data_IF_736085616273
#
_entry.id   IF_736085616273
#
_cell.length_a   1.000
_cell.length_b   1.000
_cell.length_c   1.000
_cell.angle_alpha   90.00
_cell.angle_beta   90.00
_cell.angle_gamma   90.00
#
_symmetry.space_group_name_H-M   'P 1'
#
loop_
_entity.id
_entity.type
_entity.pdbx_description
1 polymer ?
#
# COMPACT_ATOMS: atom_id res chain seq x y z
N UNK A 1 9.81 7.48 -13.92
CA UNK A 1 8.17 7.46 -14.57
C UNK A 1 7.52 9.13 -14.32
N UNK A 2 7.88 10.26 -14.82
CA UNK A 2 7.38 11.43 -14.52
C UNK A 2 5.78 11.40 -15.27
N UNK A 3 4.34 11.30 -14.27
CA UNK A 3 3.02 12.03 -15.13
C UNK A 3 2.40 11.18 -14.38
N UNK A 4 1.78 9.50 -13.87
CA UNK A 4 0.77 9.15 -13.32
C UNK A 4 0.81 8.37 -12.01
N UNK A 5 1.83 8.66 -11.18
CA UNK A 5 1.84 7.96 -10.13
C UNK A 5 1.65 6.83 -10.40
N UNK A 6 1.59 6.10 -10.93
CA UNK A 6 1.21 4.43 -11.37
C UNK A 6 2.35 3.36 -11.81
N UNK A 7 2.76 2.39 -11.02
CA UNK A 7 3.49 1.74 -11.49
C UNK A 7 3.38 0.86 -12.71
N UNK A 8 4.40 0.19 -13.16
CA UNK A 8 4.16 -0.70 -14.07
C UNK A 8 3.14 -2.11 -13.49
N UNK A 9 4.07 -2.88 -12.90
CA UNK A 9 3.20 -3.26 -11.94
C UNK A 9 2.83 -3.09 -10.57
N UNK A 10 1.53 -3.25 -9.81
CA UNK A 10 0.93 -2.60 -8.38
C UNK A 10 1.37 -3.66 -7.49
N UNK A 11 1.19 -3.23 -6.57
CA UNK A 11 1.51 -3.95 -5.18
C UNK A 11 0.10 -5.38 -5.53
N UNK A 12 0.41 -6.56 -5.10
CA UNK A 12 -1.01 -7.43 -5.33
C UNK A 12 -1.85 -7.53 -6.30
N UNK A 13 -0.96 -6.90 -7.47
CA UNK A 13 -1.93 -7.28 -8.66
C UNK A 13 -2.49 -8.04 -9.17
N UNK A 14 -2.05 -9.76 -8.39
CA UNK A 14 -3.24 -11.24 -8.44
C UNK A 14 -4.33 -10.85 -8.05
N UNK A 15 -4.52 -9.18 -7.16
CA UNK A 15 -6.11 -9.45 -6.78
C UNK A 15 -7.21 -9.48 -7.46
N UNK A 16 -6.59 -8.75 -8.32
CA UNK A 16 -7.55 -8.77 -9.83
C UNK A 16 -7.73 -9.32 -10.87
N UNK A 17 -6.92 -10.44 -10.80
CA UNK A 17 -7.28 -11.58 -11.41
C UNK A 17 -8.64 -12.64 -10.85
N UNK A 18 -8.35 -12.22 -9.62
CA UNK A 18 -9.56 -13.11 -8.72
C UNK A 18 -11.08 -12.29 -9.16
N UNK A 19 -11.20 -11.06 -9.45
CA UNK A 19 -12.22 -10.48 -9.05
C UNK A 19 -12.68 -9.76 -11.05
N UNK A 20 -11.27 -10.60 -11.87
CA UNK A 20 -11.99 -9.85 -13.09
C UNK A 20 -13.05 -10.90 -13.67
N UNK A 21 -13.26 -12.31 -13.49
CA UNK A 21 -14.58 -13.09 -14.01
C UNK A 21 -15.71 -13.18 -12.71
N UNK A 22 -15.31 -12.65 -11.87
CA UNK A 22 -16.59 -12.23 -11.33
C UNK A 22 -17.74 -11.44 -11.91
N UNK A 23 -18.74 -11.77 -11.19
CA UNK A 23 -20.41 -11.45 -12.10
C UNK A 23 -21.24 -11.45 -10.93
N UNK A 24 -22.04 -10.39 -10.56
CA UNK A 24 -23.01 -10.91 -10.05
C UNK A 24 -24.85 -10.84 -10.81
N UNK A 25 -25.69 -11.56 -10.47
CA UNK A 25 -26.58 -11.88 -11.74
C UNK A 25 -27.77 -11.11 -11.05
N UNK A 26 -28.64 -10.90 -12.06
CA UNK A 26 -29.46 -10.05 -11.17
C UNK A 26 -30.60 -10.90 -10.69
N UNK A 27 -29.99 -10.69 -9.24
CA UNK A 27 -31.71 -11.57 -8.18
C UNK A 27 -30.46 -12.17 -7.17
N UNK A 28 -29.19 -12.08 -7.54
CA UNK A 28 -28.33 -12.72 -6.31
C UNK A 28 -28.09 -12.29 -4.79
N UNK A 29 -28.15 -12.46 -4.00
CA UNK A 29 -28.03 -12.14 -2.72
C UNK A 29 -29.28 -12.96 -1.74
N UNK A 30 -29.98 -11.84 -1.12
CA UNK A 30 -30.67 -12.63 0.23
C UNK A 30 -32.27 -12.72 -0.46
N UNK A 31 -32.60 -13.84 -0.73
CA UNK A 31 -33.94 -14.10 -1.56
C UNK A 31 -35.07 -13.91 -0.71
N UNK A 32 -35.91 -12.92 -1.41
CA UNK A 32 -36.79 -12.54 -0.70
C UNK A 32 -37.88 -13.15 -0.45
N UNK A 33 -38.12 -14.46 -0.38
CA UNK A 33 -39.49 -15.85 0.14
C UNK A 33 -38.39 -16.09 0.79
N UNK A 34 -37.52 -16.54 1.51
CA UNK A 34 -36.62 -17.25 2.66
C UNK A 34 -35.91 -16.48 3.55
N UNK A 35 -35.59 -15.13 3.07
CA UNK A 35 -34.32 -14.50 4.11
C UNK A 35 -33.04 -14.57 4.21
N UNK A 36 -32.78 -15.89 3.54
CA UNK A 36 -31.27 -16.34 3.19
C UNK A 36 -30.81 -15.60 2.02
N UNK A 37 -29.59 -15.77 2.84
CA UNK A 37 -28.44 -14.84 2.05
C UNK A 37 -27.54 -16.08 1.32
N UNK A 38 -28.04 -16.04 -0.30
CA UNK A 38 -27.06 -17.72 -1.03
C UNK A 38 -25.67 -17.60 -0.42
N UNK A 39 -25.02 -18.73 -0.16
CA UNK A 39 -23.28 -19.17 0.01
C UNK A 39 -22.42 -18.43 -0.99
N UNK A 40 -22.95 -18.25 -2.74
CA UNK A 40 -22.60 -18.16 -3.57
C UNK A 40 -22.25 -16.43 -3.43
N UNK A 41 -23.11 -15.98 -3.06
CA UNK A 41 -23.26 -14.30 -3.21
C UNK A 41 -22.34 -14.03 -1.84
N UNK A 42 -22.65 -14.42 -0.39
CA UNK A 42 -21.88 -14.34 0.67
C UNK A 42 -20.11 -14.78 0.17
N UNK A 43 -19.75 -15.62 -0.61
CA UNK A 43 -18.10 -16.13 -1.03
C UNK A 43 -18.17 -14.75 -1.99
N UNK A 44 -18.74 -14.48 -2.82
CA UNK A 44 -18.43 -13.03 -3.81
C UNK A 44 -18.16 -12.01 -3.06
N UNK A 45 -18.66 -11.94 -1.97
CA UNK A 45 -18.71 -10.72 -1.35
C UNK A 45 -17.71 -10.56 -0.34
N UNK A 46 -17.14 -11.65 -0.17
CA UNK A 46 -16.34 -12.04 1.09
C UNK A 46 -14.77 -12.06 -0.38
N UNK A 47 -14.77 -12.25 -1.32
CA UNK A 47 -13.38 -11.88 -2.37
C UNK A 47 -13.54 -10.57 -2.77
N UNK A 48 -14.80 -10.32 -2.88
CA UNK A 48 -14.68 -8.23 -3.04
C UNK A 48 -14.22 -7.44 -1.86
N UNK A 49 -14.29 -8.06 -0.36
CA UNK A 49 -13.81 -7.16 0.47
C UNK A 49 -12.57 -7.64 0.80
N UNK A 50 -11.68 -8.84 0.45
CA UNK A 50 -10.19 -8.98 0.11
C UNK A 50 -9.94 -8.28 -0.61
N UNK A 51 -10.50 -7.86 -1.80
CA UNK A 51 -9.77 -7.04 -3.00
C UNK A 51 -9.67 -5.64 -2.22
N UNK A 52 -10.48 -5.48 -2.03
CA UNK A 52 -11.01 -3.86 -1.49
C UNK A 52 -9.72 -3.90 -0.48
N UNK A 53 -9.65 -4.38 0.40
CA UNK A 53 -8.21 -4.69 1.46
C UNK A 53 -7.13 -4.51 0.81
N UNK A 54 -6.73 -5.31 -0.71
CA UNK A 54 -5.77 -5.21 -1.36
C UNK A 54 -5.16 -3.88 -1.93
N UNK A 55 -6.75 -3.46 -2.41
CA UNK A 55 -6.83 -2.14 -2.93
C UNK A 55 -6.06 -0.75 -2.17
N UNK A 56 -6.42 -0.56 -0.97
CA UNK A 56 -6.48 0.14 0.11
C UNK A 56 -4.75 -0.14 0.89
N UNK A 57 -4.01 -1.39 0.81
CA UNK A 57 -2.88 -1.60 0.97
C UNK A 57 -2.17 -1.14 -0.01
N UNK A 58 -2.40 -1.19 -0.99
CA UNK A 58 -1.77 -0.69 -2.35
C UNK A 58 -1.46 1.06 -2.19
N UNK A 59 -3.13 1.69 -2.09
CA UNK A 59 -2.93 2.96 -1.69
C UNK A 59 -2.24 3.44 -1.09
N UNK A 60 -2.13 3.14 0.40
CA UNK A 60 -1.24 3.12 1.50
C UNK A 60 0.32 3.51 1.30
N UNK A 61 1.01 1.93 0.45
CA UNK A 61 1.67 2.11 -0.07
C UNK A 61 2.61 2.73 -1.05
N UNK A 62 1.84 3.37 -1.98
CA UNK A 62 1.90 4.00 -3.01
C UNK A 62 1.89 5.75 -2.37
N UNK A 63 1.14 6.39 -1.20
CA UNK A 63 1.52 7.44 -0.66
C UNK A 63 2.40 7.59 0.37
N UNK A 64 2.97 6.18 1.16
CA UNK A 64 4.41 6.20 1.94
C UNK A 64 5.75 6.45 0.59
N UNK A 65 5.70 5.58 -0.68
CA UNK A 65 6.58 5.74 -1.65
C UNK A 65 7.03 7.13 -1.86
N UNK A 66 5.91 8.12 -2.24
CA UNK A 66 5.78 9.33 -2.73
C UNK A 66 6.15 10.60 -1.57
N UNK A 67 5.71 10.32 -0.38
CA UNK A 67 5.95 11.31 0.40
C UNK A 67 7.15 11.40 1.30
N UNK A 68 7.77 10.17 1.00
CA UNK A 68 9.15 9.49 1.50
C UNK A 68 10.16 10.00 0.16
N UNK A 69 9.68 10.63 -1.16
CA UNK A 69 10.29 10.23 -2.43
C UNK A 69 11.28 9.49 -2.50
N UNK A 70 10.95 7.85 -1.76
CA UNK A 70 11.66 6.68 -2.35
C UNK A 70 12.64 6.70 -3.78
N UNK A 71 11.47 7.15 -4.67
CA UNK A 71 11.98 7.00 -6.01
C UNK A 71 13.35 7.70 -6.24
N UNK A 72 13.52 8.63 -5.45
CA UNK A 72 15.02 9.46 -5.90
C UNK A 72 16.41 8.84 -5.72
N UNK A 73 16.42 7.88 -6.21
CA UNK A 73 17.22 7.25 -5.75
C UNK A 73 18.92 7.40 -5.72
N UNK A 74 19.41 7.74 -6.69
CA UNK A 74 19.98 8.56 -7.48
C UNK A 74 20.47 9.78 -5.96
N UNK A 75 19.75 10.58 -5.59
CA UNK A 75 19.63 11.71 -4.51
C UNK A 75 19.96 11.05 -2.97
N UNK A 76 19.49 9.79 -3.18
CA UNK A 76 19.74 9.13 -1.80
C UNK A 76 20.91 8.23 -1.60
N UNK A 77 21.20 8.08 -2.71
CA UNK A 77 22.68 7.50 -2.89
C UNK A 77 23.72 8.83 -2.31
N UNK A 78 23.66 9.88 -3.32
CA UNK A 78 24.29 10.85 -2.75
C UNK A 78 24.51 11.14 -1.83
N UNK A 79 23.07 11.66 -0.62
CA UNK A 79 22.81 11.71 0.96
C UNK A 79 24.24 10.63 1.55
N UNK A 80 23.35 9.55 0.92
CA UNK A 80 23.97 8.71 2.06
C UNK A 80 25.53 7.99 2.07
N UNK A 81 26.37 8.37 0.84
CA UNK A 81 27.47 8.64 1.22
C UNK A 81 28.63 10.24 1.90
N UNK A 82 27.47 10.72 2.28
CA UNK A 82 27.73 12.26 3.28
C UNK A 82 27.87 11.75 4.66
N UNK A 83 27.27 10.47 5.24
CA UNK A 83 26.97 10.16 6.16
C UNK A 83 27.87 8.99 6.83
N UNK A 84 28.23 9.25 7.98
CA UNK A 84 28.95 8.76 8.89
C UNK A 84 28.31 7.07 8.70
N UNK A 85 29.03 5.93 9.49
CA UNK A 85 29.18 4.95 9.51
C UNK A 85 27.91 4.57 10.95
N UNK A 86 27.97 5.52 11.79
CA UNK A 86 27.26 5.29 12.76
C UNK A 86 25.56 6.05 12.83
N UNK A 87 25.84 7.39 11.80
CA UNK A 87 24.33 7.82 10.89
C UNK A 87 23.86 6.92 10.27
N UNK A 88 24.15 6.48 9.67
CA UNK A 88 23.79 5.15 8.38
C UNK A 88 23.28 3.94 9.18
N UNK A 89 23.60 3.31 10.19
CA UNK A 89 23.42 1.92 11.39
C UNK A 89 22.09 2.62 12.14
N UNK A 90 22.09 4.00 12.45
CA UNK A 90 20.68 4.71 12.91
C UNK A 90 19.73 4.80 12.04
N UNK A 91 20.02 5.42 11.17
CA UNK A 91 18.91 5.54 9.91
C UNK A 91 18.07 4.39 9.52
N UNK A 92 19.01 3.33 9.67
CA UNK A 92 18.39 1.55 9.20
C UNK A 92 17.48 1.52 10.07
N UNK A 93 17.96 1.43 11.31
CA UNK A 93 17.05 1.22 12.66
C UNK A 93 15.73 2.04 12.78
N UNK A 94 15.74 3.20 12.08
CA UNK A 94 14.50 4.59 11.79
C UNK A 94 13.64 3.87 10.98
N UNK A 95 14.20 3.19 9.70
CA UNK A 95 13.14 3.00 8.79
C UNK A 95 11.86 2.38 9.06
N UNK A 96 11.92 1.56 10.28
CA UNK A 96 9.93 1.16 10.10
C UNK A 96 9.54 2.37 10.31
N UNK A 97 9.85 3.17 11.27
CA UNK A 97 8.85 4.39 11.48
C UNK A 97 8.65 5.15 10.34
N UNK A 98 9.13 5.29 9.11
CA UNK A 98 9.13 5.97 8.14
C UNK A 98 7.57 5.25 7.49
N UNK A 99 7.05 4.40 8.03
CA UNK A 99 5.97 3.75 7.18
C UNK A 99 4.68 4.31 8.37
N UNK A 100 5.04 5.04 9.29
CA UNK A 100 4.21 5.28 10.79
C UNK A 100 4.03 6.72 10.87
N UNK A 101 5.21 7.32 9.87
CA UNK A 101 5.19 9.07 10.55
C UNK A 101 5.03 9.75 9.26
N UNK A 102 4.32 11.00 9.45
CA UNK A 102 4.46 11.29 8.16
C UNK A 102 5.94 12.44 7.30
N UNK A 103 6.41 12.48 6.51
CA UNK A 103 7.91 13.13 6.11
C UNK A 103 8.76 13.65 6.99
N UNK A 104 8.06 15.42 7.14
CA UNK A 104 8.68 15.97 8.14
C UNK A 104 9.32 15.25 9.81
N UNK A 105 7.96 14.77 10.40
CA UNK A 105 8.20 14.23 11.37
C UNK A 105 8.95 13.27 11.14
N UNK A 106 9.43 12.31 10.40
CA UNK A 106 10.20 11.16 9.97
C UNK A 106 11.47 11.99 10.39
N UNK A 107 11.83 12.96 9.02
CA UNK A 107 13.34 13.74 8.96
C UNK A 107 13.73 13.91 10.22
N UNK A 108 12.40 14.72 10.92
CA UNK A 108 13.23 15.58 12.40
C UNK A 108 13.72 14.06 13.48
N UNK A 109 12.74 13.22 13.54
CA UNK A 109 12.93 12.21 14.20
C UNK A 109 14.38 11.56 13.87
N UNK A 110 14.59 11.39 12.44
CA UNK A 110 16.01 10.76 11.98
C UNK A 110 17.10 11.76 12.44
N UNK A 111 16.89 12.74 12.43
CA UNK A 111 18.25 13.99 12.67
C UNK A 111 18.64 14.05 14.37
N UNK A 112 17.88 13.14 14.99
CA UNK A 112 18.13 12.86 16.23
C UNK A 112 18.29 14.49 17.51
N UNK A 113 17.35 14.13 18.80
CA UNK A 113 17.35 16.08 18.92
C UNK A 113 18.54 16.08 19.53
N UNK A 114 18.70 17.39 19.36
CA UNK A 114 20.20 18.27 19.74
C UNK A 114 19.85 18.27 21.30
#
# INVERSE_FOLDING_TARGET
MPGRLEFETEHANEAEEAVQLMAFEPGEGTKSVTGKVEPEFELKMTVMNIYNQRLTQRADRKKVIFEHNLLEYRKAIALDKKRTKEERDLLARSKPFARMMNRDDYEEFSKGSH
#
